data_IF_256042723613
#
_entry.id   IF_256042723613
#
_cell.length_a   1.000
_cell.length_b   1.000
_cell.length_c   1.000
_cell.angle_alpha   90.00
_cell.angle_beta   90.00
_cell.angle_gamma   90.00
#
_symmetry.space_group_name_H-M   'P 1'
#
loop_
_entity.id
_entity.type
_entity.pdbx_description
1 polymer ?
#
# COMPACT_ATOMS: atom_id res chain seq x y z
N UNK A 1 36.52 -6.39 17.60
CA UNK A 1 36.06 -5.20 17.22
C UNK A 1 35.47 -5.26 15.98
N UNK A 2 35.92 -5.88 15.09
CA UNK A 2 35.19 -6.31 13.95
C UNK A 2 34.27 -7.53 13.58
N UNK A 3 34.21 -8.26 14.55
CA UNK A 3 32.90 -9.00 14.70
C UNK A 3 31.99 -8.53 15.40
N UNK A 4 31.92 -7.53 16.22
CA UNK A 4 30.66 -6.48 16.52
C UNK A 4 30.27 -6.06 15.41
N UNK A 5 30.82 -5.58 14.59
CA UNK A 5 30.73 -4.76 13.70
C UNK A 5 29.18 -5.33 12.49
N UNK A 6 30.52 -6.97 12.45
CA UNK A 6 29.94 -8.03 11.78
C UNK A 6 28.18 -8.31 12.30
N UNK A 7 28.14 -8.17 13.24
CA UNK A 7 26.52 -8.33 14.28
C UNK A 7 25.62 -7.53 13.87
N UNK A 8 26.16 -6.04 14.36
CA UNK A 8 25.60 -4.76 13.75
C UNK A 8 25.22 -4.83 12.33
N UNK A 9 25.97 -5.11 11.54
CA UNK A 9 25.48 -4.83 9.81
C UNK A 9 24.58 -6.23 9.39
N UNK A 10 25.02 -7.29 10.19
CA UNK A 10 23.87 -8.65 9.74
C UNK A 10 22.41 -8.69 10.30
N UNK A 11 21.86 -7.40 11.69
CA UNK A 11 20.90 -7.24 12.45
C UNK A 11 20.38 -6.23 11.72
N UNK A 12 21.02 -5.22 11.19
CA UNK A 12 20.25 -3.81 10.62
C UNK A 12 20.08 -4.07 8.91
N UNK A 13 21.20 -5.43 8.19
CA UNK A 13 20.25 -6.13 7.17
C UNK A 13 19.06 -6.40 7.09
N UNK A 14 19.09 -7.37 8.24
CA UNK A 14 17.92 -8.42 8.32
C UNK A 14 16.61 -7.79 9.01
N UNK A 15 16.95 -6.57 9.85
CA UNK A 15 15.77 -5.60 9.34
C UNK A 15 15.04 -4.67 8.38
N UNK A 16 16.18 -4.11 7.48
CA UNK A 16 15.77 -3.47 6.30
C UNK A 16 15.14 -4.70 5.55
N UNK A 17 15.34 -5.84 5.54
CA UNK A 17 14.88 -7.24 4.61
C UNK A 17 13.57 -7.24 4.83
N UNK A 18 13.18 -7.03 6.38
CA UNK A 18 12.13 -8.09 7.14
C UNK A 18 11.41 -6.23 7.17
N UNK A 19 11.19 -5.04 7.27
CA UNK A 19 10.57 -3.93 6.44
C UNK A 19 10.26 -3.76 5.23
N UNK A 20 11.53 -4.23 3.80
CA UNK A 20 11.03 -4.31 2.65
C UNK A 20 10.24 -5.34 2.43
N UNK A 21 10.24 -6.60 3.16
CA UNK A 21 9.35 -7.58 2.70
C UNK A 21 7.64 -7.47 3.36
N UNK A 22 7.69 -6.66 4.52
CA UNK A 22 7.03 -6.20 5.13
C UNK A 22 5.94 -5.18 3.85
N UNK A 23 6.76 -4.52 3.61
CA UNK A 23 6.36 -2.95 2.87
C UNK A 23 5.63 -3.88 1.15
N UNK A 24 6.04 -4.40 0.57
CA UNK A 24 5.99 -5.39 -0.26
C UNK A 24 4.57 -6.02 -0.43
N UNK A 25 4.41 -6.98 0.87
CA UNK A 25 3.26 -7.63 1.22
C UNK A 25 2.21 -7.07 1.24
N UNK A 26 2.01 -5.69 2.24
CA UNK A 26 1.02 -4.81 2.29
C UNK A 26 0.83 -4.42 1.10
N UNK A 27 2.00 -3.56 0.10
CA UNK A 27 1.65 -3.03 -0.87
C UNK A 27 0.75 -3.88 -2.22
N UNK A 28 0.83 -5.09 -2.38
CA UNK A 28 0.77 -6.15 -3.25
C UNK A 28 -0.55 -7.00 -2.63
N UNK A 29 -0.93 -6.74 -0.67
CA UNK A 29 -1.86 -7.31 -0.48
C UNK A 29 -3.21 -6.34 -0.56
N UNK A 30 -2.78 -4.80 -0.59
CA UNK A 30 -3.71 -3.90 -1.16
C UNK A 30 -4.51 -3.70 -2.04
N UNK A 31 -3.40 -4.21 -3.26
CA UNK A 31 -3.46 -4.18 -4.67
C UNK A 31 -4.56 -5.49 -4.79
N UNK A 32 -4.44 -6.62 -4.33
CA UNK A 32 -5.02 -7.50 -4.30
C UNK A 32 -6.08 -7.92 -3.72
N UNK A 33 -6.67 -6.96 -3.11
CA UNK A 33 -8.11 -6.52 -2.30
C UNK A 33 -9.17 -6.51 -3.45
N UNK A 34 -9.90 -7.86 -3.03
CA UNK A 34 -11.01 -7.15 -4.53
C UNK A 34 -12.13 -6.19 -3.60
N UNK A 35 -12.04 -5.46 -4.12
CA UNK A 35 -12.85 -3.64 -3.74
C UNK A 35 -12.35 -2.25 -4.33
N UNK A 36 -12.99 -1.67 -5.01
CA UNK A 36 -12.62 -0.55 -5.12
C UNK A 36 -12.58 0.24 -3.53
N UNK A 37 -11.78 1.09 -3.64
CA UNK A 37 -11.41 2.27 -2.34
C UNK A 37 -12.99 2.93 -2.57
N UNK A 38 -13.42 3.45 -3.50
CA UNK A 38 -14.82 4.09 -3.66
C UNK A 38 -15.48 3.45 -2.91
N UNK A 39 -15.86 1.97 -3.24
CA UNK A 39 -16.68 1.17 -3.34
C UNK A 39 -16.60 0.49 -1.77
N UNK A 40 -15.71 0.20 -1.32
CA UNK A 40 -15.64 0.49 0.38
C UNK A 40 -15.78 1.49 1.18
N UNK A 41 -15.43 2.74 0.62
CA UNK A 41 -16.51 4.16 1.25
C UNK A 41 -17.70 4.47 1.00
N UNK A 42 -18.28 4.07 -0.19
CA UNK A 42 -20.02 4.30 -0.37
C UNK A 42 -20.45 2.86 0.11
N UNK A 43 -20.14 2.13 0.89
CA UNK A 43 -20.35 1.24 0.70
C UNK A 43 -21.87 0.57 0.09
N UNK A 44 -22.93 0.45 0.92
CA UNK A 44 -24.24 0.08 0.62
C UNK A 44 -24.61 1.02 -0.76
N UNK A 45 -23.85 2.04 -0.86
CA UNK A 45 -24.60 2.72 -1.86
C UNK A 45 -23.75 2.97 -3.06
N UNK A 46 -22.74 2.47 -2.85
CA UNK A 46 -21.85 2.12 -4.35
C UNK A 46 -22.73 1.47 -5.74
N UNK A 47 -23.19 2.44 -5.78
CA UNK A 47 -24.18 1.97 -7.60
C UNK A 47 -22.67 2.32 -8.19
N UNK A 48 -22.78 2.01 -9.74
CA UNK A 48 -21.63 2.24 -10.77
C UNK A 48 -21.49 3.92 -10.90
N UNK A 49 -22.30 4.22 -11.20
CA UNK A 49 -22.12 5.74 -11.48
C UNK A 49 -22.00 6.62 -10.28
N UNK A 50 -22.28 5.79 -8.73
CA UNK A 50 -21.73 7.03 -8.27
C UNK A 50 -20.57 6.36 -7.37
N UNK A 51 -20.07 5.33 -7.32
CA UNK A 51 -18.22 5.06 -7.67
C UNK A 51 -17.75 5.82 -8.66
N UNK A 52 -17.94 6.00 -9.40
CA UNK A 52 -17.35 6.65 -10.92
C UNK A 52 -17.58 8.67 -10.22
N UNK A 53 -18.53 8.80 -9.82
CA UNK A 53 -18.55 10.37 -9.23
C UNK A 53 -17.41 10.46 -8.25
N UNK A 54 -17.55 9.54 -7.47
CA UNK A 54 -16.61 9.88 -6.33
C UNK A 54 -15.60 9.50 -6.16
N UNK A 55 -15.14 8.52 -7.35
CA UNK A 55 -13.66 8.73 -7.85
C UNK A 55 -12.92 9.53 -8.72
N UNK A 56 -13.66 10.30 -9.17
CA UNK A 56 -13.34 11.51 -10.17
C UNK A 56 -13.25 12.40 -9.25
N UNK A 57 -13.91 12.73 -7.93
CA UNK A 57 -13.86 13.56 -6.76
C UNK A 57 -13.26 13.46 -5.94
N UNK A 58 -12.94 12.75 -5.82
CA UNK A 58 -11.74 12.27 -4.70
C UNK A 58 -10.00 12.10 -5.38
N UNK A 59 -10.56 12.39 -6.53
CA UNK A 59 -8.92 12.11 -8.10
C UNK A 59 -8.56 10.78 -7.84
N UNK A 60 -9.30 10.13 -7.36
CA UNK A 60 -9.19 8.66 -7.49
C UNK A 60 -8.48 8.15 -8.88
N UNK A 61 -9.02 8.62 -9.75
CA UNK A 61 -9.09 8.22 -11.26
C UNK A 61 -7.52 8.20 -11.81
N UNK A 62 -6.75 9.08 -10.65
CA UNK A 62 -5.36 9.35 -11.18
C UNK A 62 -4.20 8.17 -10.85
N UNK A 63 -3.39 7.80 -11.56
CA UNK A 63 -2.60 6.84 -11.10
C UNK A 63 -1.49 6.83 -9.93
N UNK A 64 -0.93 6.16 -9.04
CA UNK A 64 -0.90 5.84 -7.46
C UNK A 64 0.21 6.59 -7.44
N UNK A 65 0.82 7.06 -8.30
CA UNK A 65 2.20 7.98 -8.39
C UNK A 65 2.03 9.38 -8.19
N UNK A 66 0.49 10.14 -8.58
CA UNK A 66 0.03 11.33 -8.42
C UNK A 66 -0.96 11.44 -7.23
N UNK A 67 -0.90 10.39 -6.36
CA UNK A 67 -2.00 10.80 -5.36
C UNK A 67 -0.99 10.95 -4.16
N UNK A 68 0.32 10.80 -4.01
CA UNK A 68 1.51 10.89 -2.85
C UNK A 68 1.37 12.77 -2.98
#
# INVERSE_FOLDING_TARGET
MIHILKIVAQRIALGLLTLFAISLIITFGVELLPGDLAEAILGQGATPETVKVFRTELGLDKPAHLRY
#
